data_IF_411049741742
#
_entry.id   IF_411049741742
#
_cell.length_a   1.000
_cell.length_b   1.000
_cell.length_c   1.000
_cell.angle_alpha   90.00
_cell.angle_beta   90.00
_cell.angle_gamma   90.00
#
_symmetry.space_group_name_H-M   'P 1'
#
loop_
_entity.id
_entity.type
_entity.pdbx_description
1 polymer ?
#
# COMPACT_ATOMS: atom_id res chain seq x y z
N UNK A 1 -0.09 20.43 -12.55
CA UNK A 1 0.05 20.40 -10.83
C UNK A 1 1.26 19.63 -10.77
N UNK A 2 2.04 19.87 -10.01
CA UNK A 2 3.07 19.41 -10.10
C UNK A 2 3.27 18.61 -8.17
N UNK A 3 3.94 18.00 -8.21
CA UNK A 3 3.90 16.51 -6.96
C UNK A 3 5.03 16.84 -6.29
N UNK A 4 4.75 16.40 -5.16
CA UNK A 4 5.82 15.74 -4.12
C UNK A 4 5.74 14.56 -3.39
N UNK A 5 6.34 13.54 -3.89
CA UNK A 5 6.08 12.33 -2.53
C UNK A 5 7.43 11.97 -2.11
N UNK A 6 6.61 11.76 -0.57
CA UNK A 6 7.60 11.46 0.51
C UNK A 6 7.72 10.07 0.86
N UNK A 7 9.30 9.55 1.22
CA UNK A 7 9.20 8.23 0.59
C UNK A 7 9.73 7.79 -0.40
N UNK A 8 10.71 7.16 -0.74
CA UNK A 8 11.13 6.69 -1.69
C UNK A 8 11.90 4.87 -1.84
N UNK A 9 10.49 4.34 -0.59
CA UNK A 9 10.75 2.86 -0.88
C UNK A 9 10.06 2.78 -1.87
N UNK A 10 9.29 1.39 -2.33
CA UNK A 10 9.10 0.35 -3.35
C UNK A 10 7.21 1.37 -4.34
N UNK A 11 6.38 1.98 -2.74
CA UNK A 11 5.34 2.68 -3.40
C UNK A 11 5.47 3.33 -3.73
N UNK A 12 6.57 4.58 -3.31
CA UNK A 12 7.14 6.08 -3.73
C UNK A 12 7.48 6.30 -4.87
N UNK A 13 8.42 5.13 -4.91
CA UNK A 13 9.54 5.36 -6.37
C UNK A 13 8.51 5.18 -7.51
N UNK A 14 7.98 3.72 -7.11
CA UNK A 14 7.03 3.51 -8.48
C UNK A 14 6.19 4.38 -9.00
N UNK A 15 5.63 5.22 -8.26
CA UNK A 15 4.35 6.07 -8.14
C UNK A 15 4.97 7.33 -9.07
N UNK A 16 5.87 7.55 -8.27
CA UNK A 16 6.91 9.22 -8.46
C UNK A 16 6.94 8.68 -10.08
N UNK A 17 8.15 7.62 -10.39
CA UNK A 17 8.59 7.45 -11.90
C UNK A 17 6.91 7.59 -12.61
N UNK A 18 6.00 6.86 -12.18
CA UNK A 18 4.90 6.57 -13.59
C UNK A 18 4.05 7.79 -13.03
N UNK A 19 4.19 8.64 -12.48
CA UNK A 19 3.67 9.80 -12.36
C UNK A 19 4.19 11.12 -13.42
N UNK A 20 5.91 10.52 -13.10
CA UNK A 20 6.53 11.68 -14.05
C UNK A 20 6.33 11.06 -15.76
N UNK A 21 6.06 9.69 -16.14
CA UNK A 21 5.44 9.50 -16.96
C UNK A 21 4.21 9.70 -18.07
N UNK A 22 3.49 10.12 -16.73
CA UNK A 22 2.45 10.72 -17.35
C UNK A 22 2.55 11.92 -17.51
N UNK A 23 3.61 12.78 -17.46
CA UNK A 23 3.86 14.07 -18.03
C UNK A 23 3.98 15.13 -16.63
N UNK A 24 3.62 14.68 -15.67
CA UNK A 24 3.74 15.43 -14.12
C UNK A 24 5.26 15.15 -13.90
N UNK A 25 5.63 16.55 -13.21
CA UNK A 25 6.64 17.51 -12.34
C UNK A 25 6.49 16.64 -11.20
N UNK A 26 7.25 15.52 -11.00
CA UNK A 26 7.20 14.82 -9.25
C UNK A 26 8.90 15.28 -8.55
N UNK A 27 9.04 15.41 -7.87
CA UNK A 27 9.65 15.85 -6.50
C UNK A 27 9.71 14.18 -5.46
N UNK A 28 10.61 13.59 -5.77
CA UNK A 28 10.51 12.26 -4.71
C UNK A 28 11.62 12.68 -3.24
N UNK A 29 11.23 12.69 -2.50
CA UNK A 29 11.61 12.93 -0.75
C UNK A 29 11.52 11.81 -0.42
N UNK A 30 13.17 11.90 0.14
CA UNK A 30 13.74 10.87 1.15
C UNK A 30 14.73 11.55 2.35
N UNK A 31 14.76 10.89 3.50
CA UNK A 31 15.74 11.48 4.43
C UNK A 31 16.98 10.74 3.91
N UNK A 32 16.82 9.50 3.63
CA UNK A 32 18.38 8.54 2.96
C UNK A 32 19.30 9.26 2.34
N UNK A 33 19.71 9.76 2.45
CA UNK A 33 20.93 10.98 1.28
C UNK A 33 21.74 9.95 0.52
N UNK A 34 22.42 8.55 0.89
CA UNK A 34 23.03 7.80 0.42
C UNK A 34 21.81 7.13 -0.40
N UNK A 35 20.88 6.95 -0.16
CA UNK A 35 19.42 6.41 -1.48
C UNK A 35 19.32 7.55 -2.18
N UNK A 36 18.96 9.06 -2.29
CA UNK A 36 18.90 9.95 -2.82
C UNK A 36 20.02 10.04 -3.99
N UNK A 37 21.49 10.33 -3.15
CA UNK A 37 22.60 9.93 -3.88
C UNK A 37 22.45 9.08 -4.97
N UNK A 38 22.43 7.51 -4.89
CA UNK A 38 22.23 6.50 -6.10
C UNK A 38 21.03 6.87 -6.73
N UNK A 39 19.76 7.47 -6.52
CA UNK A 39 18.75 7.37 -7.44
C UNK A 39 19.02 8.53 -8.34
N UNK A 40 19.45 9.72 -8.07
CA UNK A 40 20.54 11.19 -8.29
C UNK A 40 21.30 10.44 -9.76
N UNK A 41 21.87 9.52 -9.64
CA UNK A 41 23.15 8.63 -9.98
C UNK A 41 22.51 7.56 -10.77
N UNK A 42 21.49 7.34 -11.27
CA UNK A 42 20.21 6.44 -11.66
C UNK A 42 20.24 4.53 -11.43
N UNK A 43 20.90 5.10 -9.99
CA UNK A 43 21.44 3.36 -9.49
C UNK A 43 19.72 3.49 -8.67
N UNK A 44 18.87 2.51 -9.16
CA UNK A 44 17.72 1.81 -8.57
C UNK A 44 17.66 0.61 -6.87
N UNK A 45 17.48 1.56 -6.01
CA UNK A 45 17.78 0.33 -4.94
C UNK A 45 17.32 -0.61 -4.66
N UNK A 46 15.67 -0.73 -5.51
CA UNK A 46 15.09 -1.54 -5.10
C UNK A 46 14.47 -2.60 -7.00
N UNK A 47 14.20 -3.92 -6.59
CA UNK A 47 13.86 -4.52 -8.21
C UNK A 47 12.60 -4.32 -8.75
N UNK A 48 12.05 -3.51 -9.65
CA UNK A 48 10.70 -3.92 -10.95
C UNK A 48 10.85 -4.01 -11.81
N UNK A 49 10.77 -4.84 -12.99
CA UNK A 49 10.87 -4.41 -14.01
C UNK A 49 10.19 -3.35 -15.06
N UNK A 50 11.10 -3.00 -15.63
CA UNK A 50 11.63 -1.86 -16.70
C UNK A 50 11.20 -0.57 -15.70
N UNK A 51 11.53 -0.56 -14.35
CA UNK A 51 11.64 0.67 -13.35
C UNK A 51 13.11 1.33 -13.58
N UNK A 52 13.95 0.65 -13.74
CA UNK A 52 15.17 1.77 -14.48
C UNK A 52 15.38 2.54 -15.68
N UNK A 53 14.77 2.15 -16.77
CA UNK A 53 14.42 2.66 -17.49
C UNK A 53 13.81 3.78 -17.52
N UNK A 54 12.91 3.64 -16.79
CA UNK A 54 11.41 4.63 -16.40
C UNK A 54 11.82 5.55 -15.94
N UNK A 55 13.02 5.29 -14.57
CA UNK A 55 13.05 6.24 -13.54
C UNK A 55 14.73 7.49 -14.57
N UNK A 56 15.36 6.35 -15.49
CA UNK A 56 16.05 7.43 -16.53
C UNK A 56 16.06 8.04 -17.36
N UNK A 57 15.02 7.90 -17.47
CA UNK A 57 14.16 8.60 -18.71
C UNK A 57 13.64 10.05 -18.64
N UNK A 58 13.04 9.83 -17.08
CA UNK A 58 11.88 10.70 -16.83
C UNK A 58 13.25 11.70 -15.87
N UNK A 59 14.33 11.50 -15.33
CA UNK A 59 15.24 12.15 -14.71
C UNK A 59 15.85 12.90 -15.82
N UNK A 60 16.15 12.20 -17.27
CA UNK A 60 16.84 12.74 -18.21
C UNK A 60 15.73 14.00 -18.99
N UNK A 61 14.70 13.46 -19.15
CA UNK A 61 13.70 14.31 -18.90
C UNK A 61 12.98 15.98 -18.56
N UNK A 62 13.66 15.33 -17.31
CA UNK A 62 13.67 16.66 -16.34
C UNK A 62 12.45 16.95 -15.18
N UNK A 63 11.40 15.57 -15.80
CA UNK A 63 10.46 15.35 -14.74
C UNK A 63 10.11 14.73 -13.62
N UNK A 64 11.04 14.05 -13.46
CA UNK A 64 11.54 13.23 -11.96
C UNK A 64 12.87 13.82 -11.46
N UNK A 65 12.57 14.09 -10.00
CA UNK A 65 13.94 15.05 -9.50
C UNK A 65 13.68 14.48 -7.50
N UNK A 66 15.03 14.54 -7.37
CA UNK A 66 15.23 13.97 -5.57
C UNK A 66 15.81 14.83 -5.16
N UNK A 67 15.58 14.93 -3.44
CA UNK A 67 15.58 15.97 -2.91
C UNK A 67 15.92 15.05 -1.33
N UNK A 68 16.63 15.34 -0.47
CA UNK A 68 16.54 14.94 0.95
C UNK A 68 15.60 15.90 2.04
N UNK A 69 15.32 16.61 1.34
CA UNK A 69 14.39 17.56 2.78
C UNK A 69 13.13 18.17 1.60
N UNK A 70 12.25 18.04 2.44
CA UNK A 70 10.81 18.05 1.99
C UNK A 70 10.46 20.08 2.08
N UNK A 71 11.20 20.90 2.79
CA UNK A 71 11.22 21.81 3.15
C UNK A 71 11.18 22.65 1.58
N UNK A 72 12.48 22.38 0.81
CA UNK A 72 12.94 22.96 -0.33
C UNK A 72 11.57 22.35 -1.22
N UNK A 73 11.02 21.61 -1.50
CA UNK A 73 10.22 21.07 -2.59
C UNK A 73 8.73 21.58 -1.88
N UNK A 74 8.64 21.96 -0.87
CA UNK A 74 7.36 22.78 -0.32
C UNK A 74 6.47 23.56 -1.35
N UNK A 75 7.37 24.40 -2.11
CA UNK A 75 6.77 25.43 -2.75
C UNK A 75 6.60 25.28 -4.33
N UNK A 76 7.13 23.70 -4.45
CA UNK A 76 7.17 23.47 -5.84
C UNK A 76 5.63 22.58 -6.61
N UNK A 77 5.04 22.28 -5.63
CA UNK A 77 3.93 21.95 -5.80
C UNK A 77 2.28 21.74 -4.89
N UNK A 78 1.76 21.82 -5.48
CA UNK A 78 0.09 21.93 -4.56
C UNK A 78 -0.34 20.27 -3.86
N UNK A 79 0.49 19.36 -4.49
CA UNK A 79 -0.66 17.87 -3.68
C UNK A 79 0.94 17.29 -3.37
N UNK A 80 0.96 16.91 -1.95
CA UNK A 80 2.49 16.45 -1.71
C UNK A 80 1.39 14.75 -1.15
N UNK A 81 2.33 13.86 -2.08
CA UNK A 81 1.50 12.60 -1.62
C UNK A 81 2.98 11.74 -0.18
N UNK A 82 1.89 11.39 0.87
CA UNK A 82 2.70 10.40 1.69
C UNK A 82 2.87 9.14 1.77
N UNK A 83 4.22 8.49 1.14
CA UNK A 83 4.59 7.52 0.90
C UNK A 83 5.47 6.80 1.71
N UNK A 84 5.33 6.97 2.90
CA UNK A 84 6.63 6.61 3.42
C UNK A 84 5.92 4.99 4.95
N UNK A 85 6.70 3.94 5.42
CA UNK A 85 6.76 3.28 5.99
C UNK A 85 5.52 2.84 6.92
N UNK A 86 5.07 2.21 7.01
CA UNK A 86 4.22 2.01 8.06
C UNK A 86 4.23 0.36 8.83
N UNK A 87 5.11 0.31 9.65
CA UNK A 87 5.70 -1.19 10.14
C UNK A 87 4.48 -1.53 11.26
N UNK A 88 4.76 -2.84 11.59
CA UNK A 88 3.45 -2.93 12.53
C UNK A 88 4.34 -2.92 13.80
N UNK A 89 3.22 -2.29 14.82
CA UNK A 89 3.79 -2.38 16.06
C UNK A 89 3.39 -3.55 17.23
N UNK A 90 4.41 -3.84 18.04
CA UNK A 90 4.27 -5.08 19.63
C UNK A 90 2.64 -5.39 19.42
N UNK A 91 1.72 -4.71 19.10
CA UNK A 91 0.05 -5.09 19.34
C UNK A 91 -0.16 -5.28 17.97
N UNK A 92 0.26 -4.99 16.97
CA UNK A 92 0.32 -5.48 15.77
C UNK A 92 -0.63 -4.38 14.66
N UNK A 93 -0.68 -3.29 16.01
CA UNK A 93 -1.61 -1.95 15.02
C UNK A 93 -0.40 -1.58 14.24
N UNK A 94 -0.65 -0.55 13.24
CA UNK A 94 0.14 0.58 11.96
C UNK A 94 0.62 1.79 13.14
N UNK A 95 2.40 1.46 12.54
CA UNK A 95 3.12 2.55 13.07
C UNK A 95 3.09 3.73 12.19
N UNK A 96 2.24 4.95 12.81
CA UNK A 96 1.99 5.97 12.00
C UNK A 96 3.22 7.08 12.10
N UNK A 97 4.27 6.68 13.03
CA UNK A 97 4.98 8.46 13.39
C UNK A 97 5.54 8.56 12.49
N UNK A 98 6.19 8.04 10.93
CA UNK A 98 6.43 8.49 10.02
C UNK A 98 5.64 9.25 9.55
N UNK A 99 4.32 9.18 9.17
CA UNK A 99 3.14 9.56 8.42
C UNK A 99 3.07 11.22 8.84
N UNK A 100 2.89 11.16 10.56
CA UNK A 100 3.00 12.15 11.23
C UNK A 100 4.21 13.02 11.49
N UNK A 101 5.44 12.79 11.14
CA UNK A 101 6.15 13.69 11.30
C UNK A 101 6.67 13.99 9.71
N UNK A 102 5.96 13.72 8.21
CA UNK A 102 5.82 14.03 7.54
C UNK A 102 4.82 15.09 7.55
N UNK A 103 3.66 15.22 7.99
CA UNK A 103 2.53 16.06 9.18
C UNK A 103 3.07 17.32 9.36
N UNK A 104 3.46 17.29 10.39
CA UNK A 104 4.40 18.04 10.94
C UNK A 104 5.74 18.80 10.33
N UNK A 105 6.09 18.02 9.22
CA UNK A 105 7.31 18.90 8.51
C UNK A 105 6.53 19.48 7.57
N UNK A 106 5.65 19.90 6.99
CA UNK A 106 4.22 20.52 6.38
C UNK A 106 3.76 21.38 6.88
N UNK A 107 2.95 21.41 7.85
CA UNK A 107 3.05 22.41 9.38
C UNK A 107 3.65 23.56 9.44
N UNK A 108 4.59 23.11 9.49
CA UNK A 108 5.66 24.05 9.95
C UNK A 108 6.77 24.91 8.78
N UNK A 109 6.36 24.45 7.63
CA UNK A 109 7.20 25.00 6.67
C UNK A 109 6.15 25.52 5.73
N UNK A 110 4.91 25.28 5.19
CA UNK A 110 4.52 25.34 4.34
C UNK A 110 3.61 26.68 4.43
N UNK A 111 3.89 27.61 3.35
CA UNK A 111 3.37 28.95 2.93
C UNK A 111 2.21 29.07 2.23
N UNK A 112 1.62 28.42 1.45
CA UNK A 112 0.02 28.39 0.51
C UNK A 112 -0.53 26.86 1.17
N UNK A 113 -1.32 27.10 0.30
CA UNK A 113 -2.67 26.18 -0.08
C UNK A 113 -1.32 24.61 -0.46
N UNK A 114 -2.03 23.45 0.47
CA UNK A 114 -1.67 22.10 -0.09
C UNK A 114 -2.63 21.10 -0.10
N UNK A 115 -2.68 20.29 -1.05
CA UNK A 115 -3.34 18.99 -0.69
C UNK A 115 -2.24 17.70 -0.03
N UNK A 116 -2.81 17.14 0.94
CA UNK A 116 -1.90 16.56 1.73
C UNK A 116 -2.77 14.84 1.34
N UNK A 117 -2.23 13.68 0.27
CA UNK A 117 -2.60 12.77 0.26
C UNK A 117 -1.61 11.54 0.32
N UNK A 118 -2.51 10.59 1.75
CA UNK A 118 -1.49 9.30 2.39
C UNK A 118 -2.04 8.23 1.00
N UNK A 119 -0.43 7.56 0.61
CA UNK A 119 -0.75 6.92 -0.15
C UNK A 119 -0.01 5.71 0.75
N UNK A 120 0.71 6.09 1.49
CA UNK A 120 0.78 4.63 2.46
C UNK A 120 -0.35 3.64 3.43
N UNK A 121 -0.49 2.86 3.30
CA UNK A 121 -1.53 1.58 3.88
C UNK A 121 -1.85 2.06 5.42
N UNK A 122 -2.85 2.49 5.43
CA UNK A 122 -2.91 3.16 6.84
C UNK A 122 -4.71 2.64 7.84
N UNK A 123 -4.75 2.65 8.83
CA UNK A 123 -5.82 2.71 9.48
C UNK A 123 -6.99 3.29 9.42
N UNK A 124 -8.05 3.35 9.54
CA UNK A 124 -9.20 4.59 9.24
C UNK A 124 -9.13 4.99 10.21
N UNK A 125 -9.17 6.83 9.94
CA UNK A 125 -9.17 7.77 11.14
C UNK A 125 -7.27 8.45 10.72
N UNK A 126 -6.63 7.89 9.63
CA UNK A 126 -5.16 8.04 10.05
C UNK A 126 -5.28 9.71 9.22
N UNK A 127 -6.32 10.06 8.35
CA UNK A 127 -6.60 11.25 7.31
C UNK A 127 -7.15 12.38 8.76
N UNK A 128 -7.32 12.17 9.38
CA UNK A 128 -8.17 13.35 10.62
C UNK A 128 -6.60 13.06 11.41
N UNK A 129 -5.85 12.56 11.79
CA UNK A 129 -4.69 12.70 12.85
C UNK A 129 -3.58 13.44 11.69
N UNK A 130 -4.03 13.49 10.40
CA UNK A 130 -2.89 14.30 9.66
C UNK A 130 -3.30 15.59 9.42
N UNK A 131 -4.30 15.48 9.53
CA UNK A 131 -4.83 16.98 9.54
C UNK A 131 -4.98 17.72 11.23
N UNK A 132 -4.79 17.22 12.24
CA UNK A 132 -4.77 17.70 13.35
C UNK A 132 -3.38 18.21 13.38
N UNK A 133 -2.69 17.08 13.14
CA UNK A 133 -1.35 17.45 13.45
C UNK A 133 -0.57 18.68 12.61
N UNK A 134 -1.16 18.78 11.49
CA UNK A 134 -0.73 20.40 10.30
C UNK A 134 -1.76 21.61 11.05
N UNK A 135 -2.90 21.12 11.38
CA UNK A 135 -3.46 22.47 12.09
C UNK A 135 -2.70 23.02 13.48
N UNK A 136 -2.65 21.82 14.09
CA UNK A 136 -1.66 22.12 15.30
C UNK A 136 -0.24 22.79 15.07
N UNK A 137 0.15 22.45 14.26
CA UNK A 137 1.73 23.17 14.00
C UNK A 137 1.61 24.38 13.31
N UNK A 138 0.47 25.14 12.34
CA UNK A 138 -0.26 26.02 11.78
C UNK A 138 -0.44 26.82 13.04
N UNK A 139 -1.54 26.67 13.95
CA UNK A 139 -1.88 27.47 15.21
C UNK A 139 -0.37 27.98 16.01
N UNK A 140 0.03 26.80 16.24
CA UNK A 140 1.66 26.79 16.88
C UNK A 140 2.83 28.25 15.92
N UNK A 141 2.50 28.47 15.07
CA UNK A 141 3.12 29.21 14.29
C UNK A 141 2.42 30.90 14.09
N UNK A 142 1.42 30.54 14.58
CA UNK A 142 -0.11 31.89 14.28
C UNK A 142 -0.10 32.41 12.83
N UNK A 143 -0.27 31.20 11.97
CA UNK A 143 -0.79 31.25 10.74
C UNK A 143 -2.06 30.85 10.09
N UNK A 144 -2.71 30.98 9.37
CA UNK A 144 -3.78 30.54 8.70
C UNK A 144 -3.67 30.37 7.44
N UNK A 145 -3.85 29.26 6.89
CA UNK A 145 -3.44 28.43 5.54
C UNK A 145 -4.24 27.36 5.52
N UNK A 146 -4.54 27.81 4.25
CA UNK A 146 -6.25 26.41 3.92
C UNK A 146 -5.29 25.30 3.62
N UNK A 147 -5.47 24.00 3.71
CA UNK A 147 -5.08 23.00 3.25
C UNK A 147 -6.09 22.28 3.01
N UNK A 148 -6.20 20.84 2.40
CA UNK A 148 -7.01 19.56 1.98
C UNK A 148 -6.21 18.32 2.57
N UNK A 149 -6.53 17.18 3.17
CA UNK A 149 -5.58 16.17 3.10
C UNK A 149 -6.77 14.76 2.42
N UNK A 150 -6.29 13.84 1.73
CA UNK A 150 -6.78 12.78 0.91
C UNK A 150 -6.67 11.78 1.10
N UNK A 151 -6.53 10.47 0.65
CA UNK A 151 -6.49 9.18 0.82
C UNK A 151 -6.71 8.50 -0.76
N UNK A 152 -5.42 8.30 -0.68
CA UNK A 152 -5.08 7.47 -2.39
C UNK A 152 -4.51 6.13 -2.06
N UNK A 153 -5.24 5.08 -1.49
CA UNK A 153 -4.35 3.91 -1.37
C UNK A 153 -4.00 2.99 -2.40
N UNK A 154 -2.44 2.76 -2.75
CA UNK A 154 -2.51 1.41 -3.62
C UNK A 154 -2.63 0.26 -4.10
N UNK A 155 -2.44 -0.19 -5.05
CA UNK A 155 -2.62 -1.96 -5.07
C UNK A 155 -2.05 -2.51 -5.95
N UNK A 156 -0.96 -1.93 -5.76
CA UNK A 156 0.45 -2.86 -6.78
C UNK A 156 0.65 -4.39 -6.51
N UNK A 157 1.11 -4.65 -6.78
CA UNK A 157 1.78 -5.57 -7.00
C UNK A 157 3.49 -6.11 -7.01
N UNK A 158 4.55 -6.36 -6.31
CA UNK A 158 5.45 -6.07 -6.54
C UNK A 158 5.62 -7.52 -7.71
N UNK A 159 6.71 -7.08 -8.86
CA UNK A 159 7.31 -7.94 -9.94
C UNK A 159 6.05 -6.97 -11.25
N UNK A 160 4.75 -6.51 -10.58
CA UNK A 160 4.56 -6.19 -12.26
C UNK A 160 3.36 -3.93 -11.76
N UNK A 161 4.25 -3.39 -10.46
CA UNK A 161 3.98 -2.90 -10.15
C UNK A 161 3.78 -1.14 -11.01
N UNK A 162 4.26 -1.12 -12.02
CA UNK A 162 4.32 -0.46 -12.93
C UNK A 162 2.64 -0.78 -13.88
N UNK A 163 2.67 -1.81 -14.46
CA UNK A 163 1.34 -2.25 -15.46
C UNK A 163 0.37 -1.69 -14.34
N UNK A 164 0.25 -1.83 -13.09
CA UNK A 164 -0.94 -1.84 -12.20
C UNK A 164 -0.99 -0.69 -12.18
N UNK A 165 -0.01 0.27 -12.00
CA UNK A 165 -0.34 1.56 -12.00
C UNK A 165 -0.58 2.54 -13.38
N UNK A 166 -0.49 2.17 -14.27
CA UNK A 166 -0.32 2.90 -15.74
C UNK A 166 -1.20 2.39 -16.47
N UNK A 167 -1.89 0.86 -15.83
CA UNK A 167 -2.99 0.07 -16.55
C UNK A 167 -4.34 -0.26 -15.22
N UNK A 168 -4.59 0.38 -14.16
CA UNK A 168 -4.87 -0.13 -12.90
C UNK A 168 -6.56 -0.72 -13.35
N UNK A 169 -7.19 -1.91 -12.21
CA UNK A 169 -8.56 -2.38 -12.35
C UNK A 169 -9.37 -1.07 -12.10
N UNK A 170 -9.00 -0.13 -10.89
CA UNK A 170 -9.48 0.84 -10.19
C UNK A 170 -8.17 1.97 -9.57
N UNK A 171 -8.33 3.17 -9.76
CA UNK A 171 -7.88 3.99 -8.78
C UNK A 171 -9.02 4.42 -7.47
N UNK A 172 -8.74 4.40 -6.42
CA UNK A 172 -9.45 4.80 -5.41
C UNK A 172 -8.88 5.91 -4.64
N UNK A 173 -9.99 7.07 -4.94
CA UNK A 173 -9.41 8.40 -4.18
C UNK A 173 -10.36 9.01 -2.97
N UNK A 174 -10.10 8.89 -1.66
CA UNK A 174 -11.20 9.39 -0.46
C UNK A 174 -10.42 10.85 -0.85
N UNK A 175 -11.72 11.84 -0.22
CA UNK A 175 -12.11 13.52 -0.50
C UNK A 175 -13.11 13.90 0.34
N UNK A 176 -13.13 14.89 0.92
CA UNK A 176 -13.80 15.51 1.31
C UNK A 176 -14.28 17.28 1.32
N UNK A 177 -13.43 17.76 0.20
CA UNK A 177 -13.93 18.93 -0.49
C UNK A 177 -13.35 18.89 -2.15
N UNK A 178 -14.45 19.96 -2.57
CA UNK A 178 -14.39 19.79 -3.82
C UNK A 178 -12.88 20.13 -4.53
N UNK A 179 -11.86 21.04 -3.88
CA UNK A 179 -10.77 21.63 -4.37
C UNK A 179 -9.90 20.03 -4.56
N UNK A 180 -10.07 19.42 -3.19
CA UNK A 180 -9.67 18.24 -3.38
C UNK A 180 -9.65 17.66 -4.72
N UNK A 181 -11.03 17.10 -4.91
CA UNK A 181 -11.18 16.29 -5.82
C UNK A 181 -10.79 16.79 -6.93
N UNK A 182 -11.12 18.35 -7.53
CA UNK A 182 -10.68 18.79 -8.92
C UNK A 182 -9.36 18.82 -9.26
N UNK A 183 -7.99 18.57 -8.01
CA UNK A 183 -6.64 18.56 -7.79
C UNK A 183 -6.35 17.00 -7.99
N UNK A 184 -7.20 16.24 -7.38
CA UNK A 184 -6.67 14.39 -7.96
C UNK A 184 -7.51 14.33 -9.07
N UNK A 185 -8.91 14.92 -9.43
CA UNK A 185 -9.20 14.81 -11.05
C UNK A 185 -8.25 15.42 -12.15
N UNK A 186 -7.49 16.32 -12.08
CA UNK A 186 -6.48 16.93 -12.56
C UNK A 186 -5.02 15.77 -12.87
N UNK A 187 -4.66 15.25 -11.69
CA UNK A 187 -3.53 14.49 -11.51
C UNK A 187 -3.89 13.50 -11.90
N UNK A 188 -5.52 12.77 -12.48
CA UNK A 188 -5.71 11.32 -12.92
C UNK A 188 -6.38 11.19 -13.92
N UNK A 189 -6.54 12.86 -14.55
CA UNK A 189 -6.57 12.93 -16.00
C UNK A 189 -6.01 11.92 -16.98
N UNK A 190 -4.90 11.63 -17.07
CA UNK A 190 -4.48 10.69 -18.05
C UNK A 190 -5.31 9.41 -17.96
N UNK A 191 -5.49 8.77 -16.68
CA UNK A 191 -6.03 7.30 -16.88
C UNK A 191 -7.31 7.81 -17.07
N UNK A 192 -8.31 8.69 -17.00
CA UNK A 192 -9.84 9.37 -16.96
C UNK A 192 -9.71 8.86 -18.56
N UNK A 193 -9.26 9.78 -19.17
CA UNK A 193 -8.96 9.78 -20.67
C UNK A 193 -8.66 8.32 -21.23
N UNK A 194 -8.22 7.47 -20.88
CA UNK A 194 -8.11 5.84 -20.99
C UNK A 194 -9.38 4.79 -20.57
N UNK A 195 -9.84 5.61 -20.17
CA UNK A 195 -11.46 5.22 -19.20
C UNK A 195 -11.28 3.92 -18.20
N UNK A 196 -10.10 4.18 -17.66
CA UNK A 196 -9.81 3.67 -16.37
C UNK A 196 -10.58 4.26 -15.16
N UNK A 197 -11.44 3.37 -13.94
CA UNK A 197 -11.91 3.75 -13.24
C UNK A 197 -11.22 4.61 -11.71
N UNK A 198 -11.74 5.72 -11.89
CA UNK A 198 -11.07 6.41 -10.81
C UNK A 198 -12.43 6.55 -10.07
N UNK A 199 -12.44 5.88 -8.64
CA UNK A 199 -13.40 5.90 -7.59
C UNK A 199 -13.59 7.04 -6.49
N UNK A 200 -14.07 7.88 -6.40
CA UNK A 200 -14.18 8.97 -5.69
C UNK A 200 -15.37 8.43 -4.57
N UNK A 201 -14.72 8.54 -3.22
CA UNK A 201 -15.54 8.41 -2.17
C UNK A 201 -15.12 9.16 -0.49
N UNK A 202 -15.26 9.08 0.28
CA UNK A 202 -15.42 10.05 1.53
C UNK A 202 -13.77 9.28 2.24
N UNK A 203 -13.10 9.83 2.27
CA UNK A 203 -11.59 9.09 3.35
C UNK A 203 -11.78 8.14 4.11
N UNK A 204 -12.22 7.81 4.70
CA UNK A 204 -12.61 6.57 5.29
C UNK A 204 -12.75 5.51 4.65
N UNK A 205 -13.35 5.71 3.92
CA UNK A 205 -14.04 4.76 3.22
C UNK A 205 -12.86 4.07 2.75
N UNK A 206 -12.17 5.02 1.58
CA UNK A 206 -10.77 5.18 0.94
C UNK A 206 -9.86 4.53 2.01
N UNK A 207 -9.91 4.88 3.07
CA UNK A 207 -8.52 4.13 3.93
C UNK A 207 -9.02 2.35 4.06
N UNK A 208 -10.44 2.06 4.19
CA UNK A 208 -10.38 1.48 4.95
C UNK A 208 -10.67 -0.21 3.51
N UNK A 209 -11.09 0.44 2.52
CA UNK A 209 -10.87 0.21 1.06
C UNK A 209 -9.76 -0.63 1.13
N UNK A 210 -8.77 -0.24 1.36
CA UNK A 210 -7.31 -1.05 1.01
C UNK A 210 -7.22 -1.85 2.05
N UNK A 211 -7.35 -2.29 3.26
CA UNK A 211 -7.68 -3.22 4.32
C UNK A 211 -8.49 -4.19 4.11
N UNK A 212 -9.64 -3.90 3.57
CA UNK A 212 -11.26 -4.80 3.40
C UNK A 212 -10.41 -5.77 1.90
N UNK A 213 -9.23 -5.38 0.99
CA UNK A 213 -9.46 -5.77 -0.02
C UNK A 213 -7.86 -6.81 -0.07
N UNK A 214 -7.18 -6.52 0.92
CA UNK A 214 -6.01 -7.24 1.35
C UNK A 214 -6.56 -8.19 2.04
N UNK A 215 -7.50 -7.89 2.93
CA UNK A 215 -7.87 -9.06 4.04
C UNK A 215 -8.62 -10.32 3.22
N UNK A 216 -9.86 -9.39 2.25
CA UNK A 216 -10.40 -10.85 1.48
C UNK A 216 -9.44 -11.46 0.78
N UNK A 217 -8.32 -10.86 0.13
CA UNK A 217 -7.56 -11.75 -0.69
C UNK A 217 -6.70 -13.00 0.00
N UNK A 218 -6.32 -12.72 1.22
CA UNK A 218 -6.00 -13.68 2.52
C UNK A 218 -7.05 -14.35 2.99
N UNK A 219 -7.72 -14.11 2.90
CA UNK A 219 -9.34 -14.98 3.15
C UNK A 219 -9.30 -15.81 2.22
N UNK A 220 -9.13 -16.25 0.72
CA UNK A 220 -9.57 -16.37 0.04
C UNK A 220 -8.24 -17.41 -0.13
N UNK A 221 -6.83 -17.43 0.52
CA UNK A 221 -6.21 -18.21 0.42
C UNK A 221 -6.43 -19.15 1.83
N UNK A 222 -6.39 -18.65 3.00
CA UNK A 222 -6.73 -19.44 4.16
C UNK A 222 -7.56 -20.43 3.55
N UNK A 223 -9.38 -19.63 3.33
CA UNK A 223 -9.94 -20.94 2.96
C UNK A 223 -9.40 -22.38 1.98
N UNK A 224 -9.27 -21.35 0.53
CA UNK A 224 -8.35 -22.95 -0.14
C UNK A 224 -7.14 -23.30 0.58
N UNK A 225 -6.42 -23.57 1.41
CA UNK A 225 -5.76 -24.06 2.43
C UNK A 225 -6.24 -25.03 3.01
N UNK A 226 -7.30 -24.21 3.88
CA UNK A 226 -8.83 -25.20 4.96
C UNK A 226 -9.24 -26.48 4.27
N UNK A 227 -9.68 -25.91 2.83
CA UNK A 227 -10.29 -26.84 1.55
C UNK A 227 -9.18 -27.94 1.39
N UNK A 228 -8.07 -27.28 0.75
CA UNK A 228 -7.33 -28.36 0.92
C UNK A 228 -6.58 -29.39 1.88
N UNK A 229 -6.17 -29.17 2.88
CA UNK A 229 -6.04 -30.26 4.20
C UNK A 229 -7.61 -31.14 4.38
N UNK A 230 -8.32 -30.51 4.06
CA UNK A 230 -9.58 -31.33 3.96
C UNK A 230 -9.96 -32.59 3.09
N UNK A 231 -10.10 -32.01 1.96
CA UNK A 231 -9.40 -32.78 0.77
C UNK A 231 -8.43 -34.47 0.48
N UNK A 232 -7.35 -34.12 1.36
CA UNK A 232 -6.56 -34.56 1.91
C UNK A 232 -7.10 -36.07 3.21
N UNK A 233 -8.01 -35.53 3.24
CA UNK A 233 -8.48 -36.23 4.64
C UNK A 233 -9.73 -37.52 3.77
N UNK A 234 -10.59 -36.70 3.00
CA UNK A 234 -11.72 -37.38 1.82
C UNK A 234 -11.44 -37.53 0.81
N UNK A 235 -10.24 -37.94 0.12
CA UNK A 235 -9.53 -38.42 -1.08
C UNK A 235 -9.68 -37.57 -2.42
N UNK A 236 -9.94 -35.98 -2.40
CA UNK A 236 -10.56 -35.48 -2.88
C UNK A 236 -9.11 -34.72 -3.87
N UNK A 237 -9.44 -34.33 -4.88
CA UNK A 237 -8.03 -33.07 -5.45
C UNK A 237 -8.59 -32.12 -5.31
N UNK A 238 -7.71 -31.21 -4.62
CA UNK A 238 -7.74 -29.83 -4.13
C UNK A 238 -7.72 -28.80 -5.62
N UNK A 239 -6.52 -29.83 -6.61
CA UNK A 239 -6.72 -28.56 -8.27
C UNK A 239 -8.24 -28.96 -8.85
N UNK A 240 -8.81 -30.06 -8.42
CA UNK A 240 -9.92 -29.98 -9.48
C UNK A 240 -11.27 -29.61 -8.81
N UNK A 241 -11.17 -29.40 -7.39
CA UNK A 241 -11.99 -28.34 -6.51
C UNK A 241 -12.00 -26.77 -6.74
N UNK A 242 -10.45 -26.74 -7.06
CA UNK A 242 -10.30 -24.95 -7.44
C UNK A 242 -10.59 -24.78 -8.74
N UNK A 243 -10.70 -25.81 -9.77
CA UNK A 243 -11.13 -25.57 -10.84
C UNK A 243 -12.68 -25.13 -10.98
N UNK A 244 -13.30 -25.93 -10.15
CA UNK A 244 -14.77 -26.47 -10.33
C UNK A 244 -15.42 -24.81 -10.05
N UNK A 245 -14.49 -24.41 -8.67
CA UNK A 245 -15.28 -23.37 -7.97
C UNK A 245 -14.88 -22.16 -8.50
N UNK A 246 -13.74 -21.80 -9.11
CA UNK A 246 -13.04 -20.58 -9.67
C UNK A 246 -13.46 -20.37 -11.26
N UNK A 247 -14.30 -21.61 -11.51
CA UNK A 247 -15.32 -21.38 -12.93
C UNK A 247 -16.28 -20.41 -13.01
N UNK A 248 -16.83 -20.55 -11.43
CA UNK A 248 -17.77 -19.62 -11.11
C UNK A 248 -17.60 -18.32 -11.19
N UNK A 249 -18.32 -17.61 -12.34
CA UNK A 249 -17.67 -16.10 -12.65
C UNK A 249 -18.23 -15.24 -10.95
N UNK A 250 -18.89 -15.59 -10.07
CA UNK A 250 -19.37 -14.36 -8.76
C UNK A 250 -17.83 -15.02 -7.90
N UNK A 251 -17.11 -16.20 -8.30
CA UNK A 251 -16.17 -16.65 -7.46
C UNK A 251 -14.85 -15.96 -8.27
N UNK A 252 -14.89 -16.49 -8.89
CA UNK A 252 -13.69 -16.59 -10.02
C UNK A 252 -12.24 -17.38 -9.96
N UNK A 253 -10.95 -17.38 -10.35
CA UNK A 253 -10.23 -18.24 -10.27
C UNK A 253 -8.50 -17.23 -9.47
N UNK A 254 -9.09 -16.12 -9.24
CA UNK A 254 -7.81 -15.80 -8.60
C UNK A 254 -7.73 -16.08 -7.42
N UNK A 255 -6.52 -15.85 -6.73
CA UNK A 255 -6.46 -15.69 -4.94
C UNK A 255 -6.84 -17.42 -4.67
N UNK A 256 -7.29 -18.21 -5.46
CA UNK A 256 -7.63 -19.90 -5.19
C UNK A 256 -6.20 -21.13 -4.94
N UNK A 257 -4.98 -20.43 -4.91
CA UNK A 257 -4.09 -21.28 -4.92
C UNK A 257 -3.43 -21.46 -3.38
N UNK A 258 -3.72 -23.12 -2.68
CA UNK A 258 -3.21 -23.88 -1.88
C UNK A 258 -2.13 -23.53 -1.65
N UNK A 259 -1.90 -23.51 -0.77
CA UNK A 259 0.26 -23.60 -0.32
C UNK A 259 0.63 -23.22 1.06
N UNK A 260 1.98 -22.92 1.58
CA UNK A 260 1.93 -23.22 2.87
C UNK A 260 1.55 -21.80 3.85
N UNK A 261 0.26 -21.50 2.98
CA UNK A 261 -0.02 -19.84 4.01
C UNK A 261 0.66 -19.14 3.19
N UNK A 262 0.02 -17.61 3.36
CA UNK A 262 0.60 -16.23 3.14
C UNK A 262 1.56 -15.84 3.81
N UNK A 263 2.33 -14.74 3.31
CA UNK A 263 3.62 -14.04 3.82
C UNK A 263 3.72 -13.10 3.39
N UNK A 264 4.32 -12.42 2.81
CA UNK A 264 5.34 -11.53 2.47
C UNK A 264 5.39 -10.12 3.25
N UNK A 265 5.51 -8.77 2.99
CA UNK A 265 5.11 -7.83 3.70
C UNK A 265 4.25 -6.93 3.87
N UNK A 266 2.91 -7.24 3.11
CA UNK A 266 1.60 -6.76 2.97
C UNK A 266 0.81 -7.47 4.45
N UNK A 267 0.47 -8.91 3.63
CA UNK A 267 -0.83 -9.30 3.93
C UNK A 267 -0.85 -9.74 5.32
N UNK A 268 0.25 -10.04 5.99
CA UNK A 268 0.30 -10.41 7.19
C UNK A 268 -0.10 -8.96 8.23
N UNK A 269 0.95 -8.27 7.66
CA UNK A 269 0.88 -7.12 8.26
C UNK A 269 -0.63 -6.18 8.60
N UNK A 270 -1.36 -6.03 7.46
CA UNK A 270 -2.77 -5.50 7.13
C UNK A 270 -3.77 -5.82 7.81
N UNK A 271 -3.56 -7.50 7.73
CA UNK A 271 -4.57 -8.39 8.33
C UNK A 271 -4.84 -8.18 9.73
N UNK A 272 -3.62 -8.63 10.63
CA UNK A 272 -3.45 -7.72 12.19
C UNK A 272 -3.78 -6.50 11.94
N UNK A 273 -3.66 -5.51 11.14
CA UNK A 273 -3.95 -4.01 11.69
C UNK A 273 -5.07 -3.83 11.43
N UNK A 274 -5.57 -4.69 10.48
CA UNK A 274 -7.39 -4.11 10.70
C UNK A 274 -7.81 -5.33 11.90
N UNK A 275 -7.51 -6.27 12.02
CA UNK A 275 -7.80 -6.89 13.52
C UNK A 275 -7.63 -6.20 14.90
N UNK A 276 -6.35 -5.34 14.64
CA UNK A 276 -6.09 -4.22 16.08
C UNK A 276 -7.28 -3.38 16.06
N UNK A 277 -7.52 -2.28 14.90
CA UNK A 277 -8.37 -1.55 14.58
C UNK A 277 -9.80 -1.77 15.09
N UNK A 278 -10.26 -3.22 14.94
CA UNK A 278 -11.14 -3.66 15.15
C UNK A 278 -11.34 -3.53 16.48
N UNK A 279 -10.41 -4.41 17.61
CA UNK A 279 -10.43 -4.78 18.69
C UNK A 279 -10.64 -3.17 19.33
N UNK A 280 -9.60 -1.95 19.07
CA UNK A 280 -9.49 -1.08 19.39
C UNK A 280 -11.11 -0.37 19.41
N UNK A 281 -12.03 -0.49 18.39
CA UNK A 281 -13.03 -0.15 18.17
C UNK A 281 -14.61 -1.00 19.09
N UNK A 282 -13.91 -1.81 19.56
CA UNK A 282 -14.41 -2.71 20.26
C UNK A 282 -14.96 -3.83 19.63
N UNK A 283 -14.96 -3.95 18.43
CA UNK A 283 -15.85 -5.19 17.51
C UNK A 283 -14.63 -6.29 17.20
N UNK A 284 -14.79 -6.97 17.58
CA UNK A 284 -14.10 -8.77 17.04
C UNK A 284 -14.71 -8.85 15.83
N UNK A 285 -13.75 -9.05 14.92
CA UNK A 285 -13.35 -9.65 13.54
C UNK A 285 -13.46 -10.97 13.44
N UNK A 286 -14.52 -12.02 13.95
CA UNK A 286 -14.60 -13.14 13.73
C UNK A 286 -14.20 -14.26 12.71
N UNK A 287 -13.93 -13.62 11.46
CA UNK A 287 -14.03 -13.97 9.78
C UNK A 287 -12.35 -13.92 10.10
N UNK A 288 -11.76 -12.77 9.90
CA UNK A 288 -10.20 -12.63 10.04
C UNK A 288 -9.46 -13.06 11.06
N UNK A 289 -10.08 -13.26 12.38
CA UNK A 289 -9.44 -14.21 13.46
C UNK A 289 -9.22 -15.37 12.91
N UNK A 290 -10.10 -15.88 12.33
CA UNK A 290 -9.89 -17.12 11.89
C UNK A 290 -8.81 -17.41 10.71
N UNK A 291 -9.02 -16.64 9.63
CA UNK A 291 -7.64 -16.61 8.62
C UNK A 291 -6.75 -16.77 8.90
N UNK A 292 -6.27 -15.73 10.22
CA UNK A 292 -4.76 -15.79 10.40
C UNK A 292 -4.79 -16.98 11.42
N UNK A 293 -6.12 -17.62 12.37
CA UNK A 293 -5.32 -18.79 13.18
C UNK A 293 -4.98 -19.80 11.43
N UNK A 294 -5.80 -20.15 11.03
CA UNK A 294 -5.82 -20.91 9.67
C UNK A 294 -4.43 -20.61 8.96
N UNK A 295 -3.72 -19.45 8.67
CA UNK A 295 -2.49 -18.87 8.44
C UNK A 295 -1.57 -19.65 8.86
N UNK A 296 -1.61 -19.11 10.21
CA UNK A 296 -0.23 -19.81 11.35
C UNK A 296 -0.42 -21.34 11.48
N UNK A 297 -1.76 -22.09 11.51
CA UNK A 297 -1.45 -23.16 11.25
C UNK A 297 -0.70 -24.27 10.38
N UNK A 298 -0.91 -22.77 8.83
CA UNK A 298 -0.85 -23.85 7.72
C UNK A 298 1.01 -23.80 7.57
N UNK A 299 1.33 -22.41 7.77
CA UNK A 299 2.75 -22.78 7.81
C UNK A 299 3.97 -23.71 8.11
N UNK A 300 3.19 -24.11 9.23
CA UNK A 300 3.79 -25.54 9.72
C UNK A 300 3.21 -26.66 8.95
N UNK A 301 2.22 -26.74 8.30
CA UNK A 301 1.79 -27.96 7.61
C UNK A 301 2.82 -29.14 7.02
N UNK A 302 3.66 -28.58 6.30
CA UNK A 302 5.12 -29.40 5.95
C UNK A 302 6.11 -29.96 7.01
N UNK A 303 6.06 -29.27 7.64
CA UNK A 303 7.27 -29.64 9.10
C UNK A 303 6.24 -30.87 9.46
N UNK A 304 5.03 -30.77 9.52
CA UNK A 304 4.62 -31.64 10.30
C UNK A 304 4.32 -32.92 9.27
N UNK A 305 4.27 -32.87 8.36
CA UNK A 305 3.82 -34.10 7.31
C UNK A 305 5.55 -34.60 6.92
N UNK A 306 6.14 -33.95 7.20
CA UNK A 306 7.70 -34.40 7.02
C UNK A 306 7.93 -35.03 8.35
N UNK A 307 7.67 -35.09 9.77
CA UNK A 307 8.03 -35.23 10.41
C UNK A 307 7.20 -36.58 11.20
N UNK A 308 5.88 -36.71 10.38
CA UNK A 308 5.06 -37.61 10.40
C UNK A 308 5.55 -38.75 9.90
N UNK A 309 6.00 -38.41 8.19
CA UNK A 309 7.10 -39.55 7.48
C UNK A 309 8.28 -40.41 7.84
N UNK A 310 8.39 -39.28 9.00
CA UNK A 310 10.37 -40.17 9.28
C UNK A 310 9.45 -40.01 10.58
N UNK A 311 8.94 -40.40 11.30
CA UNK A 311 8.41 -40.90 12.77
C UNK A 311 9.66 -40.09 13.59
N UNK A 312 9.79 -38.74 13.83
CA UNK A 312 10.24 -37.68 14.15
C UNK A 312 11.63 -37.86 14.45
N UNK A 313 12.55 -39.06 13.52
CA UNK A 313 13.83 -38.89 13.11
C UNK A 313 14.51 -37.92 12.20
N UNK A 314 14.53 -36.43 12.24
CA UNK A 314 14.79 -35.74 11.45
C UNK A 314 16.20 -35.50 11.09
N UNK A 315 16.85 -35.70 12.34
CA UNK A 315 18.39 -35.55 12.34
C UNK A 315 19.19 -36.32 11.72
N UNK A 316 19.99 -35.31 10.52
CA UNK A 316 20.66 -35.74 9.35
C UNK A 316 20.11 -36.10 8.24
N UNK A 317 19.15 -36.04 7.71
CA UNK A 317 18.35 -36.16 7.04
C UNK A 317 18.57 -34.95 5.77
N UNK A 318 18.59 -35.28 4.06
CA UNK A 318 18.71 -33.60 3.75
C UNK A 318 17.38 -33.86 3.06
N UNK A 319 16.82 -32.67 2.92
CA UNK A 319 15.29 -32.08 2.69
C UNK A 319 15.21 -31.48 1.89
#
# INVERSE_FOLDING_TARGET
VDIAIVGTGYVGLVSGACFAEMGITVYCVDTNAQKIEALKSGVIPIYEPNLDHLVLRNIEAGRLRFSTDLREVLNEGDVIFTAVGTPPDEDGSADLSYVLEVARTIGRNMQGYKLIVTKSTVPVGTAEKVRATIAQELETRGVTIDFDVASNPEFLKEGNAIDDFMKPDRVVVGVDSDRAKELMTQLYRPMLLNNFRVLFMDIPSAEMTKYAANAMLATRISFMNDIANLCEKVGADVSMVRQGIGSDTRIGNKFLYPGCGYGGSCFPKDVKALIATAHQKGYEMQVLEAVERVNEKQKNILFEKLSSYYQGELKGRKI
#
